data_IF_761933173320
#
_entry.id   IF_761933173320
#
_cell.length_a   1.000
_cell.length_b   1.000
_cell.length_c   1.000
_cell.angle_alpha   90.00
_cell.angle_beta   90.00
_cell.angle_gamma   90.00
#
_symmetry.space_group_name_H-M   'P 1'
#
loop_
_entity.id
_entity.type
_entity.pdbx_description
1 polymer ?
#
# COMPACT_ATOMS: atom_id res chain seq x y z
N UNK A 1 -12.90 18.76 11.94
CA UNK A 1 -11.55 18.99 10.79
C UNK A 1 -10.73 19.26 11.76
N UNK A 2 -9.06 18.78 11.08
CA UNK A 2 -7.99 19.02 11.76
C UNK A 2 -7.52 20.46 10.96
N UNK A 3 -7.10 21.39 12.04
CA UNK A 3 -7.37 22.66 11.62
C UNK A 3 -6.19 22.89 10.55
N UNK A 4 -6.77 23.74 9.37
CA UNK A 4 -5.58 24.24 7.74
C UNK A 4 -4.71 25.03 9.20
N UNK A 5 -3.31 24.70 8.85
CA UNK A 5 -2.20 25.52 9.09
C UNK A 5 -2.90 26.77 9.02
N UNK A 6 -1.98 27.68 9.63
CA UNK A 6 -2.03 28.80 9.68
C UNK A 6 -1.32 29.48 8.35
N UNK A 7 -2.50 29.20 7.56
CA UNK A 7 -1.21 29.93 6.25
C UNK A 7 -1.55 31.66 6.27
N UNK A 8 0.03 32.08 5.98
CA UNK A 8 0.30 33.51 5.39
C UNK A 8 -0.29 34.10 4.74
N UNK A 9 -0.10 33.11 3.46
CA UNK A 9 0.21 34.08 1.92
C UNK A 9 -0.46 32.73 1.28
N UNK A 10 -1.13 32.85 -0.55
CA UNK A 10 -1.59 31.70 -1.06
C UNK A 10 -0.36 31.05 -1.24
N UNK A 11 0.75 31.51 -1.40
CA UNK A 11 1.97 30.28 -2.29
C UNK A 11 2.73 29.52 -1.00
N UNK A 12 2.17 29.90 -0.11
CA UNK A 12 2.24 28.52 1.43
C UNK A 12 1.44 27.25 1.07
N UNK A 13 -0.30 27.54 0.60
CA UNK A 13 -1.25 26.82 0.44
C UNK A 13 -0.80 26.36 -1.29
N UNK A 14 -0.24 26.76 -1.97
CA UNK A 14 0.31 26.13 -3.57
C UNK A 14 1.53 25.11 -2.98
N UNK A 15 2.11 25.54 -2.21
CA UNK A 15 3.52 24.47 -1.89
C UNK A 15 2.73 23.56 -0.46
N UNK A 16 1.89 23.69 -0.10
CA UNK A 16 1.35 22.49 0.25
C UNK A 16 0.46 21.71 -0.17
N UNK A 17 -0.33 22.03 -0.96
CA UNK A 17 -0.99 21.34 -2.74
C UNK A 17 0.25 20.30 -3.22
N UNK A 18 1.32 21.11 -3.79
CA UNK A 18 2.64 20.59 -4.56
C UNK A 18 2.95 19.20 -3.44
N UNK A 19 3.17 19.38 -2.14
CA UNK A 19 4.00 18.39 -1.12
C UNK A 19 2.70 17.07 -1.26
N UNK A 20 1.35 17.79 -0.68
CA UNK A 20 0.00 16.56 -0.88
C UNK A 20 0.23 16.09 -2.43
N UNK A 21 0.28 16.22 -3.03
CA UNK A 21 0.25 15.75 -4.20
C UNK A 21 1.52 15.07 -4.82
N UNK A 22 2.89 15.27 -4.00
CA UNK A 22 4.20 14.41 -4.22
C UNK A 22 4.05 13.29 -3.32
N UNK A 23 3.46 13.59 -1.90
CA UNK A 23 3.08 12.15 -1.10
C UNK A 23 1.36 11.47 -1.72
N UNK A 24 0.74 11.89 -2.21
CA UNK A 24 -0.13 10.54 -3.11
C UNK A 24 0.54 9.88 -4.14
N UNK A 25 1.78 10.05 -4.49
CA UNK A 25 2.56 9.83 -5.76
C UNK A 25 3.32 8.79 -5.18
N UNK A 26 3.71 9.23 -4.17
CA UNK A 26 4.72 8.59 -2.77
C UNK A 26 3.60 7.34 -2.63
N UNK A 27 2.88 7.54 -2.16
CA UNK A 27 2.42 6.10 -1.50
C UNK A 27 1.38 5.74 -2.44
N UNK A 28 1.27 6.08 -3.59
CA UNK A 28 0.57 5.18 -4.40
C UNK A 28 1.74 4.29 -4.94
N UNK A 29 3.26 4.23 -5.34
CA UNK A 29 4.00 3.34 -5.57
C UNK A 29 4.56 2.55 -4.27
N UNK A 30 4.24 3.00 -3.09
CA UNK A 30 4.11 1.86 -1.87
C UNK A 30 2.90 1.26 -2.13
N UNK A 31 1.42 1.38 -2.17
CA UNK A 31 0.64 0.67 -2.27
C UNK A 31 1.03 -0.32 -3.71
N UNK A 32 1.43 -0.42 -4.42
CA UNK A 32 2.16 -1.39 -6.10
C UNK A 32 2.72 -2.24 -5.15
N UNK A 33 3.66 -1.37 -4.81
CA UNK A 33 5.04 -2.12 -4.56
C UNK A 33 4.33 -3.00 -3.48
N UNK A 34 3.43 -3.11 -2.46
CA UNK A 34 2.64 -4.36 -1.78
C UNK A 34 1.85 -4.97 -2.39
N UNK A 35 1.03 -4.82 -3.35
CA UNK A 35 0.32 -5.35 -4.22
C UNK A 35 1.55 -6.53 -4.99
N UNK A 36 2.26 -5.66 -5.36
CA UNK A 36 3.25 -7.10 -6.42
C UNK A 36 3.73 -8.10 -5.17
N UNK A 37 4.38 -7.55 -3.85
CA UNK A 37 4.53 -8.33 -2.97
C UNK A 37 3.38 -9.74 -2.90
N UNK A 38 1.74 -9.33 -2.13
CA UNK A 38 1.52 -10.08 -2.33
C UNK A 38 0.93 -10.81 -3.42
N UNK A 39 1.12 -10.48 -4.68
CA UNK A 39 0.82 -11.32 -5.58
C UNK A 39 2.00 -12.05 -5.60
N UNK A 40 3.39 -11.96 -5.66
CA UNK A 40 4.56 -12.67 -5.85
C UNK A 40 4.22 -14.00 -4.48
N UNK A 41 4.04 -13.63 -2.97
CA UNK A 41 3.99 -14.47 -2.40
C UNK A 41 2.36 -15.51 -2.93
N UNK A 42 1.70 -15.11 -3.04
CA UNK A 42 0.05 -15.62 -3.55
C UNK A 42 1.04 -17.08 -4.57
N UNK A 43 1.59 -16.58 -5.38
CA UNK A 43 2.57 -17.31 -6.38
C UNK A 43 3.26 -18.48 -5.77
N UNK A 44 3.87 -18.13 -4.99
CA UNK A 44 4.50 -19.10 -4.13
C UNK A 44 4.17 -20.04 -3.56
N UNK A 45 2.74 -19.74 -2.85
CA UNK A 45 2.07 -20.47 -2.06
C UNK A 45 1.34 -21.36 -3.02
N UNK A 46 1.04 -21.05 -3.90
CA UNK A 46 0.33 -22.25 -5.02
C UNK A 46 1.33 -22.74 -5.22
N UNK A 47 2.75 -22.45 -5.47
CA UNK A 47 3.46 -23.20 -5.97
C UNK A 47 4.13 -24.40 -5.14
N UNK A 48 4.12 -24.21 -3.68
CA UNK A 48 4.41 -25.17 -2.75
C UNK A 48 3.03 -25.70 -2.27
N UNK A 49 1.75 -25.37 -2.47
CA UNK A 49 0.81 -26.04 -2.54
C UNK A 49 0.44 -27.67 -3.49
N UNK A 50 0.88 -27.41 -4.94
CA UNK A 50 1.24 -28.79 -5.63
C UNK A 50 2.27 -29.23 -5.45
N UNK A 51 3.11 -28.90 -4.28
CA UNK A 51 4.49 -29.98 -4.37
C UNK A 51 3.53 -30.51 -3.23
N UNK A 52 2.80 -30.08 -1.96
CA UNK A 52 1.82 -30.98 -1.09
C UNK A 52 1.23 -31.77 -1.40
N UNK A 53 0.13 -31.40 -2.42
CA UNK A 53 -1.17 -31.95 -3.01
C UNK A 53 -0.36 -33.19 -3.96
N UNK A 54 0.50 -33.32 -4.67
CA UNK A 54 1.24 -34.12 -5.65
C UNK A 54 1.07 -35.16 -5.11
N UNK A 55 1.29 -36.72 -5.77
CA UNK A 55 1.86 -38.03 -5.82
C UNK A 55 2.62 -38.37 -5.15
N UNK A 56 2.50 -39.16 -4.19
CA UNK A 56 4.07 -39.57 -3.82
C UNK A 56 5.03 -40.33 -4.45
N UNK A 57 4.70 -40.92 -5.78
CA UNK A 57 5.90 -40.97 -6.77
C UNK A 57 6.82 -39.49 -7.38
N UNK A 58 6.22 -38.29 -6.90
CA UNK A 58 6.78 -37.24 -7.20
C UNK A 58 7.65 -36.49 -6.31
N UNK A 59 7.09 -36.44 -5.08
CA UNK A 59 8.60 -35.99 -4.13
C UNK A 59 8.08 -36.68 -3.34
N UNK A 60 9.12 -36.91 -2.56
CA UNK A 60 9.23 -37.59 -1.20
C UNK A 60 8.85 -36.94 0.17
N UNK A 61 8.53 -37.49 0.85
CA UNK A 61 7.91 -37.08 2.35
C UNK A 61 8.99 -35.83 2.79
N UNK A 62 9.81 -35.62 2.73
CA UNK A 62 10.45 -34.31 3.28
C UNK A 62 10.42 -33.70 2.65
N UNK A 63 10.56 -33.53 0.93
CA UNK A 63 10.24 -32.07 0.47
C UNK A 63 8.80 -31.56 0.53
N UNK A 64 8.13 -32.83 0.49
CA UNK A 64 6.47 -32.39 1.26
C UNK A 64 6.42 -31.98 2.32
N UNK A 65 7.15 -31.78 3.36
CA UNK A 65 7.22 -31.51 4.48
C UNK A 65 7.52 -29.75 4.34
N UNK A 66 9.09 -29.72 3.90
CA UNK A 66 9.15 -28.28 3.57
C UNK A 66 8.23 -27.90 2.44
N UNK A 67 7.90 -28.03 1.77
CA UNK A 67 6.71 -27.44 0.83
C UNK A 67 5.61 -26.68 2.05
N UNK A 68 5.54 -28.24 2.80
CA UNK A 68 4.20 -27.42 3.95
C UNK A 68 4.41 -26.34 4.57
N UNK A 69 5.64 -26.06 5.22
CA UNK A 69 6.22 -24.92 6.32
C UNK A 69 6.65 -24.28 5.26
N UNK A 70 6.92 -23.86 3.79
CA UNK A 70 7.03 -22.84 3.01
C UNK A 70 5.38 -22.03 2.69
N UNK A 71 4.72 -22.87 2.63
CA UNK A 71 2.99 -22.79 2.14
C UNK A 71 3.12 -21.80 3.12
N UNK A 72 3.21 -22.46 4.47
CA UNK A 72 2.45 -21.12 5.58
C UNK A 72 3.00 -20.09 5.89
N UNK A 73 4.29 -19.83 5.20
CA UNK A 73 5.51 -18.81 5.44
C UNK A 73 5.04 -17.78 4.19
N UNK A 74 4.41 -18.57 3.06
CA UNK A 74 3.82 -17.39 1.90
C UNK A 74 2.63 -16.86 2.06
N UNK A 75 1.88 -17.78 3.36
CA UNK A 75 0.54 -17.66 3.57
C UNK A 75 0.61 -15.92 4.64
N UNK A 76 1.62 -16.53 5.61
CA UNK A 76 1.99 -15.08 6.33
C UNK A 76 2.73 -13.80 5.68
N UNK A 77 3.52 -14.22 4.81
CA UNK A 77 3.97 -12.85 4.05
C UNK A 77 3.18 -11.92 2.93
N UNK A 78 1.63 -12.82 2.77
CA UNK A 78 0.76 -12.63 1.78
C UNK A 78 0.12 -11.55 2.75
N UNK A 79 -0.36 -12.47 3.72
CA UNK A 79 -1.18 -11.53 4.51
C UNK A 79 -0.64 -10.20 5.30
N UNK A 80 0.60 -10.02 5.33
CA UNK A 80 1.22 -8.72 6.05
C UNK A 80 0.99 -7.72 5.14
N UNK A 81 1.65 -8.36 3.46
CA UNK A 81 1.72 -7.61 2.25
C UNK A 81 -0.01 -6.64 1.93
N UNK A 82 -0.52 -7.54 2.04
CA UNK A 82 -2.08 -6.91 2.48
C UNK A 82 -2.89 -6.75 2.90
N UNK A 83 -2.32 -6.27 4.01
CA UNK A 83 -2.39 -5.41 5.77
C UNK A 83 -1.66 -4.19 4.98
N UNK A 84 -0.68 -4.00 4.46
CA UNK A 84 0.44 -2.74 4.49
C UNK A 84 -0.29 -2.31 2.50
N UNK A 85 -0.92 -3.13 2.48
CA UNK A 85 -1.99 -2.12 1.03
C UNK A 85 -3.12 -1.62 1.65
N UNK A 86 -3.60 -1.96 2.16
CA UNK A 86 -4.97 -1.79 2.82
C UNK A 86 -4.56 -0.33 4.51
N UNK A 87 -3.64 -0.30 4.88
CA UNK A 87 -2.93 0.88 5.43
C UNK A 87 -2.35 1.87 4.19
N UNK A 88 -1.60 1.39 2.99
CA UNK A 88 -1.24 2.94 2.36
C UNK A 88 -2.93 3.14 1.63
N UNK A 89 -3.57 2.04 1.53
CA UNK A 89 -5.08 2.49 0.87
C UNK A 89 -5.72 3.75 1.45
N UNK A 90 -6.21 3.35 2.81
CA UNK A 90 -6.56 4.44 4.29
C UNK A 90 -5.72 5.61 3.44
N UNK A 91 -4.42 5.68 3.88
CA UNK A 91 -3.95 6.90 3.69
C UNK A 91 -3.46 7.76 2.61
N UNK A 92 -3.71 6.61 1.41
CA UNK A 92 -4.09 7.93 0.10
C UNK A 92 -5.52 8.18 0.35
N UNK A 93 -6.84 7.59 0.81
CA UNK A 93 -8.16 8.36 0.60
C UNK A 93 -7.69 10.07 1.20
N UNK A 94 -6.89 9.71 2.79
CA UNK A 94 -6.96 11.04 3.81
C UNK A 94 -6.12 12.19 3.05
N UNK A 95 -4.91 11.63 2.18
CA UNK A 95 -4.62 12.44 0.92
C UNK A 95 -5.02 12.87 0.49
N UNK A 96 -5.75 12.42 -0.20
CA UNK A 96 -6.88 12.81 -1.63
C UNK A 96 -7.56 14.16 -0.92
N UNK A 97 -8.56 13.54 0.30
CA UNK A 97 -9.53 14.58 1.05
C UNK A 97 -8.72 15.78 1.29
N UNK A 98 -7.37 15.69 1.93
CA UNK A 98 -6.52 16.81 2.21
C UNK A 98 -5.92 17.94 1.24
N UNK A 99 -5.93 16.68 -0.26
CA UNK A 99 -5.37 17.57 -1.53
C UNK A 99 -6.82 18.30 -1.49
N UNK A 100 -8.44 17.78 -1.73
CA UNK A 100 -9.23 18.38 -2.07
C UNK A 100 -9.92 19.52 -1.21
N UNK A 101 -9.97 19.31 0.47
CA UNK A 101 -9.87 20.89 1.27
C UNK A 101 -9.03 21.96 0.91
N UNK A 102 -7.43 21.37 0.73
CA UNK A 102 -6.64 22.98 0.31
C UNK A 102 -6.90 23.60 -0.86
N UNK A 103 -7.06 22.54 -2.10
CA UNK A 103 -7.57 23.22 -3.45
C UNK A 103 -9.05 24.39 -3.17
N UNK A 104 -9.87 23.74 -2.64
CA UNK A 104 -10.82 24.55 -2.08
C UNK A 104 -10.28 25.80 -1.15
N UNK A 105 -9.87 25.51 -0.27
CA UNK A 105 -9.18 26.41 0.70
C UNK A 105 -8.37 27.62 0.11
N UNK A 106 -7.53 27.10 -1.14
CA UNK A 106 -7.02 28.14 -2.36
C UNK A 106 -7.85 28.74 -2.62
N UNK A 107 -9.01 28.18 -3.39
CA UNK A 107 -9.73 28.83 -4.47
C UNK A 107 -10.37 30.35 -3.07
N UNK A 108 -10.98 29.72 -2.11
CA UNK A 108 -11.97 30.59 -0.85
C UNK A 108 -10.53 31.56 -0.50
N UNK A 109 -9.88 31.41 -0.91
CA UNK A 109 -8.38 32.25 -0.21
C UNK A 109 -8.41 34.05 -0.31
N UNK A 110 -8.91 34.85 0.25
CA UNK A 110 -9.24 36.35 0.68
C UNK A 110 -8.09 36.96 1.19
N UNK A 111 -6.83 36.07 1.62
CA UNK A 111 -5.60 36.99 2.24
C UNK A 111 -4.76 37.53 1.30
N UNK A 112 -3.14 37.86 1.51
CA UNK A 112 -2.23 37.78 0.39
C UNK A 112 -2.24 37.19 -0.44
N UNK A 113 -2.05 37.14 -1.69
CA UNK A 113 -1.14 36.50 -2.39
C UNK A 113 0.28 35.79 -2.30
#
# INVERSE_FOLDING_TARGET
MPRLKDFKNKREIDAEIRTTESSIDTVTKLKEGENWGALEQYWLKLAAECIVTSGSVEYDNTRKAEAQQQFFEYEDNEQRALNGKEKHERHLEELKKRLEDLRKFRDEWTGPD
#
